data_IF_478963595021
#
_entry.id   IF_478963595021
#
_cell.length_a   1.000
_cell.length_b   1.000
_cell.length_c   1.000
_cell.angle_alpha   90.00
_cell.angle_beta   90.00
_cell.angle_gamma   90.00
#
_symmetry.space_group_name_H-M   'P 1'
#
loop_
_entity.id
_entity.type
_entity.pdbx_description
1 polymer ?
#
# COMPACT_ATOMS: atom_id res chain seq x y z
N UNK A 1 18.69 11.29 47.23
CA UNK A 1 18.45 12.27 46.14
C UNK A 1 19.23 11.69 44.91
N UNK A 2 18.25 11.22 44.18
CA UNK A 2 18.80 10.46 42.65
C UNK A 2 19.28 10.97 41.28
N UNK A 3 20.31 11.69 41.16
CA UNK A 3 20.65 12.90 40.36
C UNK A 3 20.66 12.32 38.73
N UNK A 4 18.95 12.05 38.61
CA UNK A 4 19.02 11.10 36.76
C UNK A 4 19.24 12.26 35.88
N UNK A 5 20.25 11.95 35.38
CA UNK A 5 20.76 12.94 34.08
C UNK A 5 19.75 12.50 32.99
N UNK A 6 19.49 13.87 32.14
CA UNK A 6 18.17 13.51 30.96
C UNK A 6 19.62 13.85 29.88
N UNK A 7 20.35 13.02 29.52
CA UNK A 7 21.41 12.79 28.89
C UNK A 7 20.68 11.70 27.37
N UNK A 8 19.45 12.44 26.26
CA UNK A 8 19.18 11.51 25.76
C UNK A 8 18.18 12.49 24.69
N UNK A 9 17.50 13.38 25.76
CA UNK A 9 16.58 14.28 24.71
C UNK A 9 16.69 14.97 23.37
N UNK A 10 18.32 15.02 23.22
CA UNK A 10 18.15 15.53 21.58
C UNK A 10 18.32 14.20 20.60
N UNK A 11 17.24 14.65 19.64
CA UNK A 11 17.61 13.91 18.34
C UNK A 11 18.95 13.78 18.09
N UNK A 12 20.01 12.73 17.54
CA UNK A 12 21.07 12.40 17.08
C UNK A 12 20.90 12.87 15.66
N UNK A 13 22.00 13.55 15.27
CA UNK A 13 22.54 13.66 13.90
C UNK A 13 21.58 12.67 13.06
N UNK A 14 21.30 10.96 13.08
CA UNK A 14 21.00 10.55 12.01
C UNK A 14 19.35 10.82 12.07
N UNK A 15 18.76 10.56 13.59
CA UNK A 15 17.58 11.17 13.56
C UNK A 15 16.57 12.30 12.90
N UNK A 16 18.26 13.44 12.92
CA UNK A 16 17.72 15.00 12.66
C UNK A 16 17.58 14.62 11.05
N UNK A 17 18.46 13.78 10.56
CA UNK A 17 18.48 13.75 8.80
C UNK A 17 16.99 12.94 8.49
N UNK A 18 16.88 11.82 9.18
CA UNK A 18 15.47 11.35 8.73
C UNK A 18 14.59 12.04 8.66
N UNK A 19 14.33 12.65 9.76
CA UNK A 19 13.12 13.81 9.53
C UNK A 19 13.30 15.28 9.27
N UNK A 20 14.15 15.73 8.51
CA UNK A 20 14.51 16.08 7.49
C UNK A 20 14.23 15.84 6.46
N UNK A 21 14.38 14.31 5.81
CA UNK A 21 13.99 13.57 4.55
C UNK A 21 12.59 13.47 5.04
N UNK A 22 11.69 13.19 5.90
CA UNK A 22 10.23 12.74 5.87
C UNK A 22 9.37 14.22 6.17
N UNK A 23 10.51 15.55 6.16
CA UNK A 23 9.33 16.50 6.09
C UNK A 23 9.53 17.04 4.60
N UNK A 24 10.66 16.18 3.98
CA UNK A 24 10.94 16.98 2.50
C UNK A 24 9.95 16.12 1.40
N UNK A 25 10.06 14.84 1.89
CA UNK A 25 9.25 14.02 1.14
C UNK A 25 7.84 13.86 1.74
N UNK A 26 7.27 14.44 2.85
CA UNK A 26 6.00 14.64 3.01
C UNK A 26 4.97 15.39 1.71
N UNK A 27 5.34 16.49 1.44
CA UNK A 27 4.69 17.21 0.21
C UNK A 27 4.39 16.24 -0.74
N UNK A 28 5.92 15.62 -1.51
CA UNK A 28 5.42 14.65 -2.53
C UNK A 28 4.81 13.48 -2.37
N UNK A 29 4.38 12.75 -1.13
CA UNK A 29 3.17 11.68 -0.70
C UNK A 29 1.82 12.37 -0.57
N UNK A 30 1.69 13.63 0.12
CA UNK A 30 0.55 14.09 0.53
C UNK A 30 0.00 15.41 -0.65
N UNK A 31 0.55 14.79 -1.99
CA UNK A 31 0.07 15.77 -3.07
C UNK A 31 -1.34 15.87 -3.16
N UNK A 32 -2.22 16.77 -3.00
CA UNK A 32 -3.32 17.61 -3.02
C UNK A 32 -4.25 16.64 -3.96
N UNK A 33 -3.35 16.63 -5.57
CA UNK A 33 -3.59 15.95 -6.61
C UNK A 33 -4.51 14.23 -6.37
N UNK A 34 -3.07 13.77 -5.95
CA UNK A 34 -3.54 12.25 -5.37
C UNK A 34 -4.83 12.28 -4.41
N UNK A 35 -4.44 12.80 -3.45
CA UNK A 35 -5.87 12.77 -2.75
C UNK A 35 -7.29 13.14 -3.23
N UNK A 36 -7.48 13.86 -4.35
CA UNK A 36 -8.63 14.41 -5.45
C UNK A 36 -8.87 13.37 -5.94
N UNK A 37 -7.57 12.43 -6.60
CA UNK A 37 -7.82 11.47 -7.61
C UNK A 37 -8.51 10.41 -6.82
N UNK A 38 -8.26 10.13 -5.79
CA UNK A 38 -8.35 8.66 -4.83
C UNK A 38 -9.85 8.99 -4.31
N UNK A 39 -10.13 10.38 -4.23
CA UNK A 39 -11.88 10.44 -3.74
C UNK A 39 -12.57 10.18 -4.71
N UNK A 40 -12.53 10.35 -6.13
CA UNK A 40 -13.12 10.64 -7.41
C UNK A 40 -12.89 9.70 -7.98
N UNK A 41 -11.70 8.50 -7.61
CA UNK A 41 -12.32 6.90 -8.16
C UNK A 41 -12.88 6.16 -7.00
N UNK A 42 -12.58 6.14 -6.11
CA UNK A 42 -13.38 5.47 -4.74
C UNK A 42 -15.01 5.73 -5.04
N UNK A 43 -15.41 7.59 -5.04
CA UNK A 43 -16.77 7.81 -6.00
C UNK A 43 -17.38 7.25 -6.97
N UNK A 44 -16.48 6.58 -8.14
CA UNK A 44 -16.78 6.30 -9.74
C UNK A 44 -17.00 4.85 -9.21
N UNK A 45 -15.74 4.39 -8.49
CA UNK A 45 -16.28 2.67 -8.05
C UNK A 45 -17.94 2.30 -7.32
N UNK A 46 -17.78 3.46 -6.51
CA UNK A 46 -19.20 2.74 -5.69
C UNK A 46 -20.75 3.13 -6.89
N UNK A 47 -20.36 4.59 -7.38
CA UNK A 47 -21.12 4.29 -8.83
C UNK A 47 -21.66 3.30 -9.22
N UNK A 48 -20.26 2.31 -9.69
CA UNK A 48 -20.28 1.39 -10.69
C UNK A 48 -21.00 -0.01 -10.07
N UNK A 49 -20.61 -0.52 -8.35
CA UNK A 49 -20.84 -0.71 -7.95
C UNK A 49 -22.32 -0.97 -7.70
N UNK A 50 -23.28 -0.03 -7.24
CA UNK A 50 -24.55 0.04 -7.48
C UNK A 50 -25.48 0.45 -8.86
N UNK A 51 -24.52 0.63 -9.85
CA UNK A 51 -25.05 0.00 -11.04
C UNK A 51 -25.08 -1.15 -11.51
N UNK A 52 -24.63 -2.29 -10.54
CA UNK A 52 -24.67 -3.61 -10.51
C UNK A 52 -24.07 -4.33 -11.59
N UNK A 53 -22.86 -3.60 -12.62
CA UNK A 53 -22.26 -4.00 -13.93
C UNK A 53 -21.58 -4.80 -13.02
N UNK A 54 -21.61 -5.93 -13.68
CA UNK A 54 -19.91 -7.03 -13.69
C UNK A 54 -18.80 -6.26 -14.46
N UNK A 55 -17.98 -6.80 -13.37
CA UNK A 55 -16.53 -6.34 -13.76
C UNK A 55 -16.23 -6.82 -15.33
N UNK A 56 -15.58 -6.03 -16.28
CA UNK A 56 -14.96 -6.97 -17.71
C UNK A 56 -14.11 -7.96 -16.98
N UNK A 57 -13.16 -7.93 -16.10
CA UNK A 57 -12.54 -8.77 -15.64
C UNK A 57 -12.59 -8.99 -14.13
N UNK A 58 -13.12 -9.60 -14.07
CA UNK A 58 -12.87 -10.41 -11.96
C UNK A 58 -12.11 -11.59 -12.84
N UNK A 59 -10.60 -11.37 -12.24
CA UNK A 59 -9.98 -12.79 -12.23
C UNK A 59 -10.45 -13.43 -11.08
N UNK A 60 -11.28 -14.47 -11.51
CA UNK A 60 -11.52 -15.82 -10.86
C UNK A 60 -10.00 -16.69 -10.77
N UNK A 61 -10.66 -17.32 -9.90
CA UNK A 61 -9.20 -18.40 -9.73
C UNK A 61 -10.21 -19.55 -9.99
N UNK A 62 -9.84 -20.59 -10.84
CA UNK A 62 -10.57 -21.49 -12.18
C UNK A 62 -10.08 -22.81 -10.96
N UNK A 63 -8.59 -22.70 -10.37
CA UNK A 63 -8.39 -24.12 -9.61
C UNK A 63 -6.90 -23.57 -8.89
N UNK A 64 -7.13 -24.01 -7.72
CA UNK A 64 -6.17 -23.99 -6.48
C UNK A 64 -5.83 -25.59 -6.31
N UNK A 65 -4.77 -26.17 -6.43
CA UNK A 65 -4.27 -26.85 -5.97
C UNK A 65 -2.51 -26.80 -5.57
N UNK A 66 -2.32 -27.61 -4.13
CA UNK A 66 -1.55 -28.04 -3.64
C UNK A 66 -0.50 -29.08 -3.90
N UNK A 67 0.26 -28.87 -4.29
CA UNK A 67 1.50 -29.85 -4.96
C UNK A 67 2.20 -29.57 -5.77
N UNK A 68 3.18 -30.54 -5.86
CA UNK A 68 4.15 -30.33 -7.31
C UNK A 68 3.60 -30.34 -8.83
N UNK A 69 3.76 -29.40 -9.35
CA UNK A 69 2.86 -29.31 -10.58
C UNK A 69 3.84 -30.54 -11.93
N UNK A 70 2.92 -31.91 -11.82
CA UNK A 70 3.62 -32.78 -13.06
C UNK A 70 3.52 -32.13 -14.60
N UNK A 71 4.28 -32.04 -15.40
CA UNK A 71 4.26 -30.77 -16.52
C UNK A 71 3.71 -31.86 -17.74
N UNK A 72 3.38 -32.75 -17.26
CA UNK A 72 3.27 -34.19 -18.67
C UNK A 72 1.50 -34.24 -18.27
N UNK A 73 0.89 -34.37 -17.11
CA UNK A 73 -0.70 -34.08 -17.25
C UNK A 73 -1.40 -32.63 -17.54
N UNK A 74 -0.30 -31.87 -17.23
CA UNK A 74 -0.58 -30.41 -17.80
C UNK A 74 -0.71 -30.55 -19.49
N UNK A 75 0.05 -30.80 -19.87
CA UNK A 75 0.35 -31.25 -21.84
C UNK A 75 -0.68 -32.11 -22.23
N UNK A 76 -1.13 -32.82 -21.13
CA UNK A 76 -2.26 -33.70 -21.96
C UNK A 76 -2.13 -34.96 -21.80
N UNK A 77 -0.66 -35.42 -21.20
CA UNK A 77 -0.02 -36.80 -21.83
C UNK A 77 -0.11 -37.65 -20.31
#
# INVERSE_FOLDING_TARGET
>A
MMIVSFQGGQLSPGQRRQLEFQRNARPAFLSAVLVDQVAETLKAVEVRKEQGIKPERVWFTVRQETGTFCMAEWMGY
#
